data_IF_460624786282
#
_entry.id   IF_460624786282
#
_cell.length_a   1.000
_cell.length_b   1.000
_cell.length_c   1.000
_cell.angle_alpha   90.00
_cell.angle_beta   90.00
_cell.angle_gamma   90.00
#
_symmetry.space_group_name_H-M   'P 1'
#
loop_
_entity.id
_entity.type
_entity.pdbx_description
1 polymer ?
#
# COMPACT_ATOMS: atom_id res chain seq x y z
N UNK A 1 -9.20 3.17 11.78
CA UNK A 1 -7.92 2.46 11.79
C UNK A 1 -6.55 3.02 11.65
N UNK A 2 -6.99 2.85 9.82
CA UNK A 2 -5.79 3.22 9.12
C UNK A 2 -5.12 4.72 9.01
N UNK A 3 -5.67 5.64 9.57
CA UNK A 3 -5.96 7.43 9.33
C UNK A 3 -4.83 8.14 8.76
N UNK A 4 -3.37 7.40 9.73
CA UNK A 4 -2.06 7.93 9.46
C UNK A 4 -1.58 7.92 8.08
N UNK A 5 -2.18 6.70 7.48
CA UNK A 5 -1.50 5.99 6.03
C UNK A 5 -2.33 6.66 5.03
N UNK A 6 -3.57 6.97 5.67
CA UNK A 6 -4.49 7.69 4.46
C UNK A 6 -4.30 9.30 3.97
N UNK A 7 -3.93 9.46 5.83
CA UNK A 7 -3.28 11.12 5.54
C UNK A 7 -1.79 11.09 4.85
N UNK A 8 -0.95 10.57 4.62
CA UNK A 8 0.32 10.40 3.84
C UNK A 8 0.03 9.61 2.55
N UNK A 9 -1.06 9.19 2.07
CA UNK A 9 -0.97 8.26 0.72
C UNK A 9 -1.92 9.11 -0.51
N UNK A 10 -2.72 9.65 0.19
CA UNK A 10 -4.53 10.01 -0.15
C UNK A 10 -3.79 11.02 -0.95
N UNK A 11 -4.64 10.54 -2.57
CA UNK A 11 -4.34 12.06 -3.56
C UNK A 11 -5.00 13.59 -3.37
N UNK A 12 -4.62 13.97 -2.30
CA UNK A 12 -5.21 14.78 -1.29
C UNK A 12 -5.44 16.66 -2.84
N UNK A 13 -4.77 16.31 -3.93
CA UNK A 13 -5.07 17.01 -4.83
C UNK A 13 -6.27 17.23 -5.71
N UNK A 14 -6.51 15.72 -5.29
CA UNK A 14 -8.15 15.22 -6.46
C UNK A 14 -8.93 15.22 -5.57
N UNK A 15 -8.20 15.07 -3.89
CA UNK A 15 -9.53 15.07 -3.05
C UNK A 15 -10.03 16.63 -2.20
N UNK A 16 -9.71 16.78 -0.84
CA UNK A 16 -10.26 17.68 -0.44
C UNK A 16 -9.29 19.25 -0.26
N UNK A 17 -7.85 19.21 -0.73
CA UNK A 17 -7.33 20.18 -1.18
C UNK A 17 -7.74 20.89 -2.55
N UNK A 18 -7.49 19.73 -3.77
CA UNK A 18 -7.77 20.40 -5.07
C UNK A 18 -9.25 21.12 -5.01
N UNK A 19 -10.21 20.80 -4.09
CA UNK A 19 -11.73 20.94 -3.99
C UNK A 19 -11.95 21.64 -2.76
N UNK A 20 -11.16 22.60 -2.66
CA UNK A 20 -10.71 23.78 -0.89
C UNK A 20 -11.49 24.83 -2.04
N UNK A 21 -12.97 25.32 -1.32
CA UNK A 21 -13.62 26.44 -1.76
C UNK A 21 -12.50 27.74 -1.71
N UNK A 22 -11.53 27.71 -0.31
CA UNK A 22 -10.88 28.60 -0.29
C UNK A 22 -9.94 28.72 -1.28
N UNK A 23 -9.43 28.04 -2.08
CA UNK A 23 -8.06 27.35 -2.90
C UNK A 23 -8.73 28.05 -3.99
N UNK A 24 -9.69 28.86 -4.61
CA UNK A 24 -10.60 29.71 -5.61
C UNK A 24 -9.97 30.74 -5.19
N UNK A 25 -9.79 31.34 -4.37
CA UNK A 25 -9.13 32.95 -3.98
C UNK A 25 -8.30 32.93 -3.52
N UNK A 26 -7.25 32.25 -2.84
CA UNK A 26 -6.14 31.50 -1.41
C UNK A 26 -5.34 30.31 -1.91
N UNK A 27 -4.47 29.88 -0.94
CA UNK A 27 -4.23 28.78 -0.79
C UNK A 27 -5.06 28.21 -0.25
N UNK A 28 -5.62 27.07 -0.61
CA UNK A 28 -6.57 25.74 0.19
C UNK A 28 -5.76 25.57 1.41
N UNK A 29 -6.75 24.92 2.68
CA UNK A 29 -6.61 24.49 3.88
C UNK A 29 -5.46 23.48 3.53
N UNK A 30 -4.43 23.17 4.18
CA UNK A 30 -3.65 21.98 4.59
C UNK A 30 -4.13 20.91 5.30
N UNK A 31 -5.49 20.20 4.91
CA UNK A 31 -6.30 19.32 5.55
C UNK A 31 -4.91 18.00 5.98
N UNK A 32 -4.19 17.54 4.70
CA UNK A 32 -3.38 16.49 4.99
C UNK A 32 -2.23 16.38 6.12
N UNK A 33 -1.55 17.71 6.37
CA UNK A 33 -0.91 18.31 7.55
C UNK A 33 -1.42 18.24 9.08
N UNK A 34 -2.66 18.80 8.91
CA UNK A 34 -3.55 18.62 10.18
C UNK A 34 -4.16 16.83 10.30
N UNK A 35 -4.50 16.30 9.77
CA UNK A 35 -4.46 14.82 9.63
C UNK A 35 -3.83 13.85 10.02
N UNK A 36 -2.34 14.08 9.26
CA UNK A 36 -1.06 13.65 9.49
C UNK A 36 -0.53 14.01 11.14
N UNK A 37 -1.11 15.03 11.79
CA UNK A 37 -0.97 15.78 12.93
C UNK A 37 -1.14 14.73 14.19
N UNK A 38 -2.45 15.08 13.91
CA UNK A 38 -3.61 14.51 14.75
C UNK A 38 -3.69 12.84 14.36
N UNK A 39 -3.66 12.17 13.22
CA UNK A 39 -3.40 10.70 13.68
C UNK A 39 -2.41 10.38 13.89
N UNK A 40 -0.73 10.95 13.78
CA UNK A 40 -0.13 10.22 14.71
C UNK A 40 -0.03 10.31 16.15
N UNK A 41 -0.03 11.81 16.29
CA UNK A 41 -0.51 11.75 18.00
C UNK A 41 -1.13 10.51 18.28
N UNK A 42 -2.60 9.97 17.89
CA UNK A 42 -3.71 9.41 18.10
C UNK A 42 -2.86 7.85 18.27
N UNK A 43 -2.37 7.26 16.58
CA UNK A 43 -1.51 6.34 17.09
C UNK A 43 -0.01 5.81 17.94
N UNK A 44 -0.04 6.78 18.14
CA UNK A 44 1.63 6.96 19.20
C UNK A 44 0.79 6.65 21.13
N UNK A 45 0.06 7.56 21.04
CA UNK A 45 -1.10 7.91 22.33
C UNK A 45 -2.03 7.29 23.01
N UNK A 46 -2.97 6.27 21.95
CA UNK A 46 -4.13 6.44 22.23
C UNK A 46 -4.28 4.45 22.80
N UNK A 47 -5.17 4.82 23.95
CA UNK A 47 -5.19 3.21 25.00
C UNK A 47 -6.16 2.30 23.88
N UNK A 48 -6.13 1.31 23.36
CA UNK A 48 -7.09 0.57 22.37
C UNK A 48 -7.57 0.06 23.88
N UNK A 49 -9.23 0.06 23.95
CA UNK A 49 -10.36 -0.41 24.16
C UNK A 49 -10.57 -1.32 23.38
N UNK A 50 -11.03 -2.90 24.17
CA UNK A 50 -11.13 -4.13 23.70
C UNK A 50 -12.54 -4.54 24.68
N UNK A 51 -13.76 -5.00 23.76
CA UNK A 51 -14.93 -5.37 24.26
C UNK A 51 -14.24 -6.88 25.28
N UNK A 52 -15.41 -7.76 26.12
CA UNK A 52 -15.04 -8.74 26.34
C UNK A 52 -15.41 -9.63 25.29
N UNK A 53 -14.54 -10.64 25.55
CA UNK A 53 -13.72 -11.71 24.39
C UNK A 53 -15.31 -12.47 24.12
N UNK A 54 -15.39 -12.50 22.81
CA UNK A 54 -16.73 -13.61 22.06
C UNK A 54 -15.66 -14.57 21.97
N UNK A 55 -16.31 -15.64 21.32
CA UNK A 55 -16.01 -17.08 21.32
C UNK A 55 -16.22 -16.92 19.67
N UNK A 56 -16.72 -16.03 19.17
CA UNK A 56 -16.87 -16.35 17.66
C UNK A 56 -15.78 -16.23 16.77
N UNK A 57 -14.64 -17.04 16.27
CA UNK A 57 -13.64 -16.85 15.50
C UNK A 57 -13.63 -16.26 13.92
N UNK A 58 -12.93 -15.68 13.67
CA UNK A 58 -12.96 -14.31 12.30
C UNK A 58 -11.55 -14.91 11.76
N UNK A 59 -11.89 -15.49 10.38
CA UNK A 59 -10.73 -15.46 9.54
C UNK A 59 -10.58 -14.37 8.71
N UNK A 60 -9.48 -13.81 8.47
CA UNK A 60 -8.91 -12.64 7.82
C UNK A 60 -7.81 -13.15 6.79
N UNK A 61 -8.10 -13.02 5.19
CA UNK A 61 -7.63 -13.60 4.45
C UNK A 61 -6.93 -12.32 3.68
N UNK A 62 -5.74 -12.11 4.21
CA UNK A 62 -4.78 -11.23 3.23
C UNK A 62 -4.79 -10.39 4.51
N UNK A 63 -3.60 -8.98 4.99
CA UNK A 63 -3.10 -8.32 5.47
C UNK A 63 -3.01 -7.36 5.21
N UNK A 64 -3.36 -7.01 3.80
CA UNK A 64 -3.44 -5.32 3.63
C UNK A 64 -4.43 -4.73 4.16
N UNK A 65 -4.55 -3.32 3.39
CA UNK A 65 -5.25 -2.29 4.45
C UNK A 65 -6.79 -2.39 4.88
N UNK A 66 -7.35 -3.38 3.95
CA UNK A 66 -8.75 -3.75 3.85
C UNK A 66 -8.93 -4.82 4.85
N UNK A 67 -7.96 -6.28 5.46
CA UNK A 67 -7.56 -7.09 6.21
C UNK A 67 -7.48 -6.31 7.73
N UNK A 68 -6.13 -5.16 7.26
CA UNK A 68 -5.89 -4.43 8.34
C UNK A 68 -7.26 -3.74 9.58
N UNK A 69 -7.94 -3.12 8.50
CA UNK A 69 -9.09 -2.14 8.74
C UNK A 69 -10.01 -3.51 9.73
N UNK A 70 -10.59 -4.27 8.66
CA UNK A 70 -11.54 -4.82 9.71
C UNK A 70 -10.90 -5.89 10.83
N UNK A 71 -9.49 -6.20 10.77
CA UNK A 71 -9.00 -6.76 11.85
C UNK A 71 -9.37 -5.98 13.15
N UNK A 72 -9.12 -4.88 13.05
CA UNK A 72 -8.94 -3.74 14.41
C UNK A 72 -10.87 -3.28 14.78
N UNK A 73 -11.34 -3.44 13.66
CA UNK A 73 -12.98 -3.00 14.35
C UNK A 73 -13.15 -4.74 14.98
N UNK A 74 -13.35 -5.89 14.02
CA UNK A 74 -13.53 -6.97 14.81
C UNK A 74 -12.64 -7.10 16.55
N UNK A 75 -11.40 -6.99 16.67
CA UNK A 75 -10.64 -7.15 17.17
C UNK A 75 -10.86 -6.09 18.43
N UNK A 76 -11.07 -4.94 18.36
CA UNK A 76 -12.43 -4.08 19.60
C UNK A 76 -13.27 -4.32 19.94
N UNK A 77 -14.01 -4.88 19.20
CA UNK A 77 -15.57 -5.74 19.75
C UNK A 77 -15.55 -7.15 20.65
N UNK A 78 -14.12 -7.76 20.19
CA UNK A 78 -14.24 -8.75 21.58
C UNK A 78 -14.31 -10.10 19.88
N UNK A 79 -14.24 -9.56 18.85
CA UNK A 79 -13.96 -11.34 18.33
C UNK A 79 -12.62 -11.60 18.33
N UNK A 80 -12.29 -13.24 17.75
CA UNK A 80 -11.18 -14.19 18.15
C UNK A 80 -10.53 -14.06 16.56
N UNK A 81 -9.98 -12.59 16.43
CA UNK A 81 -9.62 -12.54 14.83
C UNK A 81 -8.46 -13.00 14.48
N UNK A 82 -7.83 -14.10 13.69
CA UNK A 82 -7.12 -14.32 13.16
C UNK A 82 -6.48 -13.77 11.40
N UNK A 83 -5.66 -12.72 11.33
CA UNK A 83 -5.36 -12.24 9.81
C UNK A 83 -4.07 -13.35 9.07
N UNK A 84 -4.58 -14.31 7.95
CA UNK A 84 -3.37 -14.94 7.13
C UNK A 84 -3.18 -14.21 6.01
N UNK A 85 -1.95 -14.13 6.18
CA UNK A 85 -0.89 -13.30 5.08
C UNK A 85 -0.21 -14.18 4.32
N UNK A 86 -0.18 -14.37 2.37
CA UNK A 86 0.60 -14.90 2.63
C UNK A 86 2.24 -14.52 1.64
N UNK A 87 2.76 -13.20 2.62
CA UNK A 87 3.60 -12.58 2.55
C UNK A 87 3.89 -12.57 4.48
N UNK A 88 5.74 -12.44 4.30
CA UNK A 88 6.33 -12.95 5.90
C UNK A 88 5.36 -11.32 6.47
N UNK A 89 4.89 -10.43 6.40
CA UNK A 89 4.38 -9.23 7.37
C UNK A 89 3.32 -8.70 6.37
N UNK A 90 2.56 -8.04 7.41
CA UNK A 90 1.33 -7.87 6.90
C UNK A 90 1.23 -6.54 6.68
N UNK A 91 0.53 -5.66 5.68
CA UNK A 91 1.07 -4.54 5.36
C UNK A 91 0.03 -4.56 3.71
N UNK A 92 0.37 -5.63 2.70
CA UNK A 92 -0.27 -5.48 1.55
C UNK A 92 -0.04 -4.48 1.03
N UNK A 93 -0.25 -3.92 0.09
CA UNK A 93 0.51 -2.99 -1.04
C UNK A 93 0.80 -2.01 -0.32
N UNK A 94 0.67 -1.35 1.13
CA UNK A 94 1.06 -0.31 1.77
C UNK A 94 2.60 -0.50 1.90
N UNK A 95 2.96 -1.96 2.53
CA UNK A 95 4.49 -2.25 2.86
C UNK A 95 5.10 -2.87 1.82
N UNK A 96 4.34 -3.45 0.36
CA UNK A 96 5.15 -3.89 -0.78
C UNK A 96 5.02 -3.46 -2.36
N UNK A 97 4.13 -2.53 -2.25
CA UNK A 97 4.03 -1.67 -3.18
C UNK A 97 4.24 -0.44 -2.75
N UNK A 98 4.13 0.17 -1.76
CA UNK A 98 4.55 1.45 -2.29
C UNK A 98 6.14 1.72 -0.93
N UNK A 99 6.87 2.71 -2.35
CA UNK A 99 8.34 2.82 -1.59
C UNK A 99 8.49 3.31 0.06
N UNK A 100 9.04 3.12 0.66
CA UNK A 100 9.88 3.38 2.04
C UNK A 100 9.80 5.15 1.86
N UNK A 101 10.32 5.88 1.13
CA UNK A 101 10.27 7.21 0.69
C UNK A 101 9.01 8.27 0.79
N UNK A 102 7.62 7.41 0.72
CA UNK A 102 6.28 7.43 0.64
C UNK A 102 5.83 7.31 1.78
N UNK A 103 5.88 6.04 2.09
CA UNK A 103 4.88 5.74 3.65
C UNK A 103 5.94 4.58 4.37
N UNK A 104 6.72 5.13 5.13
CA UNK A 104 7.80 4.42 6.56
C UNK A 104 7.00 3.09 6.74
N UNK A 105 7.77 2.11 6.93
CA UNK A 105 7.36 1.18 6.84
C UNK A 105 6.79 0.75 8.59
N UNK A 106 8.10 1.68 9.13
CA UNK A 106 7.53 1.70 10.80
C UNK A 106 5.98 2.19 11.67
N UNK A 107 5.21 3.09 10.12
CA UNK A 107 4.11 3.20 10.34
C UNK A 107 3.34 1.90 10.46
N UNK A 108 3.48 1.27 9.46
CA UNK A 108 2.28 -0.25 9.36
C UNK A 108 3.35 -1.36 10.29
N UNK A 109 4.50 -1.22 10.97
CA UNK A 109 4.77 -1.95 12.34
C UNK A 109 4.13 -1.81 13.45
N UNK A 110 3.88 -0.05 12.97
CA UNK A 110 3.03 0.42 15.06
C UNK A 110 2.03 0.24 14.49
N UNK A 111 0.97 -0.37 13.16
CA UNK A 111 -0.25 -0.62 13.00
C UNK A 111 -0.69 -2.37 13.68
N UNK A 112 0.78 -2.57 13.44
CA UNK A 112 0.88 -4.35 13.52
C UNK A 112 0.80 -4.56 15.11
N UNK A 113 1.94 -3.90 15.61
CA UNK A 113 2.07 -4.18 17.61
C UNK A 113 0.12 -3.53 18.16
N UNK A 114 -0.56 -2.62 17.24
CA UNK A 114 -1.63 -2.35 18.08
C UNK A 114 -2.69 -3.64 17.93
N UNK A 115 -2.81 -3.85 16.55
CA UNK A 115 -3.52 -5.14 15.94
C UNK A 115 -3.33 -6.50 17.08
N UNK A 116 -2.19 -6.37 17.05
CA UNK A 116 -1.21 -7.59 18.82
C UNK A 116 -1.85 -7.26 19.94
N UNK A 117 -2.05 -6.06 20.50
CA UNK A 117 -2.06 -5.81 21.39
C UNK A 117 -3.77 -5.70 21.96
N UNK A 118 -5.02 -5.57 21.01
CA UNK A 118 -5.96 -5.63 21.24
C UNK A 118 -6.28 -7.27 20.62
N UNK A 119 -5.39 -8.38 20.59
CA UNK A 119 -5.66 -9.88 20.41
C UNK A 119 -5.66 -10.32 18.62
N UNK A 120 -5.50 -9.68 18.59
CA UNK A 120 -5.80 -10.05 16.91
C UNK A 120 -4.19 -11.24 17.01
N UNK A 121 -4.48 -12.46 15.65
CA UNK A 121 -3.82 -13.34 15.48
C UNK A 121 -2.94 -13.10 14.78
N UNK A 122 -1.56 -12.81 14.60
CA UNK A 122 -1.44 -12.90 12.44
C UNK A 122 -0.43 -13.81 12.34
N UNK A 123 -0.90 -14.65 11.38
CA UNK A 123 -0.24 -15.70 10.13
C UNK A 123 0.38 -15.62 8.87
N UNK A 124 1.75 -14.44 9.05
CA UNK A 124 2.39 -14.56 7.88
C UNK A 124 2.55 -15.98 7.27
N UNK A 125 3.26 -15.52 5.91
CA UNK A 125 3.37 -16.98 4.68
C UNK A 125 2.33 -17.86 5.02
N UNK A 126 1.23 -17.42 4.69
CA UNK A 126 0.02 -18.34 4.93
C UNK A 126 -1.03 -18.27 3.89
N UNK A 127 -0.51 -18.91 2.78
CA UNK A 127 -1.03 -18.96 1.67
C UNK A 127 -2.84 -20.12 1.45
N UNK A 128 -3.98 -19.08 1.59
CA UNK A 128 -5.16 -19.66 1.59
C UNK A 128 -5.29 -19.68 0.04
N UNK A 129 -5.92 -20.93 -0.30
CA UNK A 129 -6.84 -20.99 -1.30
C UNK A 129 -5.71 -22.64 -1.94
N UNK A 130 -4.42 -22.34 -2.42
CA UNK A 130 -3.65 -23.64 -3.04
C UNK A 130 -3.27 -24.79 -1.63
N UNK A 131 -3.15 -24.20 -0.35
CA UNK A 131 -2.17 -25.19 0.47
C UNK A 131 -3.27 -25.34 1.49
N UNK A 132 -3.95 -24.40 2.39
CA UNK A 132 -5.30 -24.55 3.16
C UNK A 132 -7.02 -23.75 2.29
N UNK A 133 -7.88 -24.67 1.94
CA UNK A 133 -8.74 -24.39 1.79
C UNK A 133 -9.97 -23.67 2.63
N UNK A 134 -10.80 -22.69 1.92
CA UNK A 134 -12.35 -21.75 2.67
C UNK A 134 -12.40 -22.95 3.37
N UNK A 135 -13.11 -24.24 2.84
CA UNK A 135 -13.68 -24.76 3.32
C UNK A 135 -13.07 -25.46 4.85
N UNK A 136 -11.12 -25.53 4.88
CA UNK A 136 -10.64 -26.29 5.77
C UNK A 136 -10.60 -25.24 6.88
N UNK A 137 -10.64 -24.25 6.54
CA UNK A 137 -10.62 -23.20 7.89
C UNK A 137 -12.25 -22.77 8.38
N UNK A 138 -13.49 -23.25 7.75
CA UNK A 138 -15.18 -23.68 8.40
C UNK A 138 -14.78 -24.94 8.99
N UNK A 139 -14.02 -25.58 8.36
CA UNK A 139 -14.07 -27.56 9.51
C UNK A 139 -12.74 -26.21 10.65
N UNK A 140 -11.97 -25.92 10.86
CA UNK A 140 -11.05 -25.55 11.82
C UNK A 140 -11.85 -24.87 13.06
N UNK A 141 -13.07 -24.20 12.85
CA UNK A 141 -14.08 -23.67 13.39
C UNK A 141 -13.90 -22.01 13.51
N UNK A 142 -13.48 -21.37 11.96
CA UNK A 142 -13.66 -19.96 12.01
C UNK A 142 -15.30 -19.89 11.88
N UNK A 143 -15.88 -19.05 12.27
CA UNK A 143 -17.57 -18.90 11.96
C UNK A 143 -17.93 -17.92 10.89
N UNK A 144 -16.73 -17.69 10.67
CA UNK A 144 -17.01 -16.32 9.48
C UNK A 144 -15.57 -16.03 8.90
N UNK A 145 -14.98 -15.68 7.40
CA UNK A 145 -14.32 -15.07 6.33
C UNK A 145 -14.15 -14.33 5.70
N UNK A 146 -13.25 -13.39 6.15
CA UNK A 146 -13.64 -12.09 5.38
C UNK A 146 -12.37 -12.28 4.12
N UNK A 147 -11.95 -11.71 3.32
CA UNK A 147 -11.98 -12.13 1.96
C UNK A 147 -11.23 -10.82 1.27
N UNK A 148 -9.58 -10.26 1.86
CA UNK A 148 -9.38 -9.34 1.52
C UNK A 148 -7.90 -9.37 0.57
N UNK A 149 -7.78 -10.15 -0.36
CA UNK A 149 -6.71 -10.51 -0.60
C UNK A 149 -5.92 -9.12 -1.63
N UNK A 150 -6.48 -8.56 -2.05
CA UNK A 150 -6.03 -7.30 -2.95
C UNK A 150 -6.12 -7.72 -4.71
N UNK A 151 -5.38 -6.67 -5.16
CA UNK A 151 -4.92 -7.46 -6.65
C UNK A 151 -3.86 -6.37 -7.32
N UNK A 152 -3.02 -8.21 -6.93
CA UNK A 152 -1.62 -8.34 -7.41
C UNK A 152 -1.32 -8.58 -8.95
N UNK A 153 -1.71 -9.12 -9.80
CA UNK A 153 -1.96 -9.49 -11.12
C UNK A 153 -2.13 -8.39 -11.59
N UNK A 154 -0.67 -7.74 -12.32
CA UNK A 154 -0.47 -6.57 -13.44
C UNK A 154 -0.90 -6.88 -14.86
N UNK A 155 -1.70 -5.88 -14.84
CA UNK A 155 -2.13 -5.36 -16.85
C UNK A 155 -1.29 -5.71 -17.45
N UNK A 156 -1.44 -6.60 -18.43
CA UNK A 156 -0.19 -7.16 -19.39
C UNK A 156 -0.51 -5.40 -20.65
N UNK A 157 0.48 -5.11 -21.43
CA UNK A 157 0.39 -4.62 -22.72
C UNK A 157 0.26 -5.60 -23.95
N UNK A 158 0.44 -6.84 -23.61
CA UNK A 158 0.32 -7.67 -24.60
C UNK A 158 0.77 -7.33 -26.21
N UNK A 159 2.21 -7.06 -25.67
CA UNK A 159 3.03 -6.40 -27.05
C UNK A 159 4.14 -7.21 -26.90
N UNK A 160 5.18 -7.51 -28.58
CA UNK A 160 5.94 -8.76 -28.65
C UNK A 160 7.24 -7.40 -27.71
N UNK A 161 8.00 -8.93 -26.73
CA UNK A 161 9.08 -8.78 -26.13
C UNK A 161 8.71 -8.48 -24.65
N UNK A 162 7.50 -7.84 -24.08
CA UNK A 162 7.06 -8.48 -22.54
C UNK A 162 7.60 -9.10 -22.25
N UNK A 163 7.65 -10.38 -22.42
CA UNK A 163 7.95 -11.48 -21.70
C UNK A 163 9.63 -11.48 -21.58
N UNK A 164 10.22 -10.56 -22.06
CA UNK A 164 12.06 -10.64 -21.58
C UNK A 164 12.45 -10.33 -20.84
N UNK A 165 13.62 -11.09 -20.01
CA UNK A 165 13.72 -11.33 -18.79
C UNK A 165 14.23 -10.13 -18.54
N UNK A 166 14.74 -8.75 -19.03
CA UNK A 166 15.32 -7.33 -18.34
C UNK A 166 13.54 -7.09 -18.49
N UNK A 167 12.52 -7.21 -19.08
CA UNK A 167 11.08 -6.35 -18.77
C UNK A 167 10.50 -7.27 -17.46
N UNK A 168 10.21 -6.22 -16.59
CA UNK A 168 9.45 -6.40 -15.34
C UNK A 168 7.85 -5.68 -15.31
N UNK A 169 7.00 -6.08 -14.57
CA UNK A 169 6.10 -5.24 -14.20
C UNK A 169 6.21 -4.65 -12.83
N UNK A 170 6.28 -3.07 -12.57
CA UNK A 170 6.22 -2.22 -11.74
C UNK A 170 6.10 -2.98 -10.77
N UNK A 171 4.55 -3.46 -10.19
CA UNK A 171 4.13 -3.85 -9.03
C UNK A 171 5.09 -5.07 -8.46
N UNK A 172 5.65 -6.43 -9.02
CA UNK A 172 6.45 -7.48 -8.77
C UNK A 172 8.05 -6.25 -8.18
N UNK A 173 7.81 -5.85 -9.01
CA UNK A 173 9.84 -4.79 -8.64
C UNK A 173 9.46 -3.95 -7.53
N UNK A 174 8.68 -3.16 -7.13
CA UNK A 174 8.16 -2.27 -5.60
C UNK A 174 8.34 -3.39 -4.49
N UNK A 175 7.78 -4.69 -5.08
CA UNK A 175 7.71 -5.61 -3.41
C UNK A 175 9.17 -6.36 -3.20
N UNK A 176 10.03 -6.13 -3.83
CA UNK A 176 11.65 -6.10 -3.57
C UNK A 176 12.78 -5.78 -4.97
N UNK A 177 13.03 -4.66 -4.58
CA UNK A 177 13.73 -4.15 -5.64
C UNK A 177 14.90 -4.28 -5.50
N UNK A 178 15.93 -5.20 -4.04
CA UNK A 178 16.64 -5.26 -4.11
C UNK A 178 17.43 -6.85 -5.11
N UNK A 179 16.35 -7.32 -5.24
CA UNK A 179 16.37 -8.52 -5.78
C UNK A 179 16.41 -8.64 -7.82
N UNK A 180 16.31 -7.21 -8.07
CA UNK A 180 16.63 -6.44 -9.45
C UNK A 180 17.72 -6.40 -9.89
N UNK A 181 18.66 -6.93 -10.61
CA UNK A 181 19.82 -6.05 -11.45
C UNK A 181 19.14 -5.16 -12.54
N UNK A 182 18.48 -4.22 -12.30
CA UNK A 182 18.63 -3.15 -14.01
C UNK A 182 19.78 -2.51 -13.77
N UNK A 183 19.72 -2.57 -15.57
CA UNK A 183 20.53 -1.86 -16.30
C UNK A 183 21.34 -0.21 -16.04
N UNK A 184 21.95 0.19 -16.66
CA UNK A 184 22.68 1.90 -16.34
C UNK A 184 21.33 2.81 -17.16
N UNK A 185 20.28 2.02 -17.67
CA UNK A 185 18.97 3.00 -18.18
C UNK A 185 18.06 2.39 -18.06
N UNK A 186 17.29 2.64 -17.40
CA UNK A 186 15.58 2.13 -17.08
C UNK A 186 14.85 2.80 -17.73
N UNK A 187 13.36 2.32 -18.55
CA UNK A 187 12.75 2.89 -19.27
C UNK A 187 11.32 2.23 -17.97
N UNK A 188 10.59 2.95 -17.25
CA UNK A 188 9.27 2.79 -17.37
C UNK A 188 8.07 3.33 -18.03
N UNK A 189 7.26 1.86 -18.37
CA UNK A 189 5.88 2.87 -19.45
C UNK A 189 4.63 3.05 -18.55
N UNK A 190 4.62 3.75 -18.87
CA UNK A 190 3.32 4.30 -17.88
C UNK A 190 3.18 5.68 -17.01
N UNK A 191 2.29 6.66 -16.40
CA UNK A 191 2.43 7.71 -15.98
C UNK A 191 1.38 8.02 -14.69
N UNK A 192 1.32 6.75 -14.09
CA UNK A 192 0.69 6.61 -12.36
C UNK A 192 1.44 6.77 -12.08
N UNK A 193 1.03 6.96 -10.60
CA UNK A 193 1.90 6.83 -9.30
C UNK A 193 2.77 5.43 -9.15
N UNK A 194 1.90 4.97 -9.55
CA UNK A 194 2.86 3.17 -9.65
C UNK A 194 4.09 3.46 -10.32
N UNK A 195 4.12 3.99 -11.31
CA UNK A 195 4.98 4.31 -12.73
C UNK A 195 6.00 5.39 -12.03
N UNK A 196 5.40 6.10 -11.11
CA UNK A 196 6.70 7.31 -10.34
C UNK A 196 7.29 6.34 -9.29
N UNK A 197 6.97 5.66 -8.25
CA UNK A 197 7.21 5.00 -7.29
C UNK A 197 8.27 4.10 -8.22
N UNK A 198 8.28 3.29 -9.09
CA UNK A 198 8.77 2.54 -9.86
C UNK A 198 10.58 3.03 -10.49
N UNK A 199 9.92 4.60 -11.09
CA UNK A 199 11.17 5.07 -11.69
C UNK A 199 12.06 5.67 -11.08
N UNK A 200 11.43 6.04 -9.54
CA UNK A 200 11.83 6.64 -8.16
C UNK A 200 12.74 5.92 -7.29
N UNK A 201 12.41 4.58 -8.06
CA UNK A 201 12.54 3.32 -6.74
C UNK A 201 14.59 3.21 -7.82
N UNK A 202 13.84 3.11 -8.94
CA UNK A 202 15.23 2.70 -9.77
C UNK A 202 16.62 3.52 -10.31
N UNK A 203 16.29 5.26 -10.09
CA UNK A 203 16.98 5.77 -9.87
C UNK A 203 17.52 5.92 -8.79
N UNK A 204 17.00 5.58 -7.31
CA UNK A 204 17.60 5.89 -6.00
C UNK A 204 18.63 4.31 -6.02
N UNK A 205 18.22 3.32 -6.24
CA UNK A 205 18.89 2.05 -6.36
C UNK A 205 20.15 2.05 -7.92
N UNK A 206 20.46 3.57 -8.03
CA UNK A 206 21.59 3.36 -8.83
C UNK A 206 21.45 3.44 -10.48
N UNK A 207 20.52 2.97 -11.13
CA UNK A 207 20.19 3.24 -12.56
C UNK A 207 20.59 4.75 -12.85
N UNK A 208 21.63 5.10 -14.02
CA UNK A 208 22.40 6.48 -14.48
C UNK A 208 21.49 7.04 -14.94
N UNK A 209 20.64 6.55 -16.02
CA UNK A 209 19.20 7.23 -16.29
C UNK A 209 18.06 5.90 -16.01
N UNK A 210 16.89 7.31 -16.14
CA UNK A 210 15.30 6.59 -16.03
C UNK A 210 14.39 7.52 -16.72
N UNK A 211 13.82 6.67 -17.59
CA UNK A 211 12.78 7.21 -18.40
C UNK A 211 11.71 7.03 -18.26
N UNK A 212 10.55 8.03 -17.76
CA UNK A 212 9.05 7.62 -18.02
C UNK A 212 8.56 7.82 -19.17
N UNK A 213 7.93 6.67 -19.53
CA UNK A 213 7.47 6.81 -21.44
C UNK A 213 6.09 6.86 -21.07
N UNK A 214 5.43 8.14 -21.49
CA UNK A 214 3.79 7.91 -21.51
C UNK A 214 3.25 8.50 -22.65
N UNK A 215 2.21 8.18 -23.70
CA UNK A 215 1.38 8.62 -25.01
C UNK A 215 0.88 9.64 -25.41
N UNK A 216 0.72 10.41 -23.95
CA UNK A 216 0.46 11.72 -23.92
C UNK A 216 1.39 12.79 -23.15
N UNK A 217 1.24 13.86 -24.03
CA UNK A 217 2.02 14.97 -22.94
C UNK A 217 1.93 14.86 -20.92
N UNK A 218 2.94 15.42 -20.53
CA UNK A 218 3.28 15.67 -18.97
C UNK A 218 1.71 16.32 -18.58
N UNK A 219 1.29 17.02 -18.91
CA UNK A 219 -0.27 17.98 -18.62
C UNK A 219 -1.44 16.32 -18.54
N UNK A 220 -1.32 15.41 -18.97
CA UNK A 220 -2.06 14.92 -18.99
C UNK A 220 -1.97 13.29 -18.66
N UNK A 221 -0.87 13.14 -17.85
CA UNK A 221 -0.57 12.35 -16.55
C UNK A 221 -1.77 12.07 -15.51
N UNK A 222 -1.80 10.77 -15.24
CA UNK A 222 -2.76 10.26 -13.97
C UNK A 222 -1.98 10.46 -12.55
N UNK A 223 -0.90 10.28 -12.62
CA UNK A 223 0.10 10.54 -11.34
C UNK A 223 -0.24 11.94 -10.52
N UNK A 224 -0.18 12.02 -9.42
CA UNK A 224 -0.47 13.34 -8.96
C UNK A 224 0.91 14.13 -8.95
N UNK A 225 0.27 15.35 -9.35
CA UNK A 225 1.74 16.66 -9.46
C UNK A 225 2.80 16.14 -8.49
N UNK A 226 2.61 16.43 -6.95
CA UNK A 226 3.25 15.89 -5.77
C UNK A 226 4.56 14.52 -6.86
N UNK A 227 3.41 13.43 -6.95
CA UNK A 227 4.65 12.41 -7.14
C UNK A 227 5.43 12.86 -8.62
N UNK A 228 4.83 13.73 -9.78
CA UNK A 228 5.54 13.79 -10.98
C UNK A 228 6.47 14.56 -10.35
N UNK A 229 6.40 15.91 -9.78
CA UNK A 229 7.30 16.49 -9.68
C UNK A 229 8.45 15.78 -8.32
N UNK A 230 8.33 14.93 -7.59
CA UNK A 230 9.23 14.21 -6.70
C UNK A 230 10.02 13.39 -7.92
N UNK A 231 9.43 12.76 -8.55
CA UNK A 231 9.91 12.37 -10.19
C UNK A 231 11.17 13.20 -10.58
N UNK A 232 10.92 14.55 -10.89
CA UNK A 232 11.76 15.30 -11.60
C UNK A 232 12.67 15.20 -10.49
N UNK A 233 12.50 15.81 -9.46
CA UNK A 233 13.50 15.86 -7.89
C UNK A 233 14.78 14.96 -8.14
N UNK A 234 14.31 13.79 -8.44
CA UNK A 234 14.91 12.43 -8.33
C UNK A 234 16.12 12.16 -9.81
N UNK A 235 15.64 13.39 -10.76
CA UNK A 235 16.16 13.27 -11.87
C UNK A 235 15.88 11.70 -12.82
N UNK A 236 14.72 11.84 -13.23
CA UNK A 236 13.97 10.95 -13.95
C UNK A 236 12.97 12.12 -14.85
N UNK A 237 13.50 11.55 -15.96
CA UNK A 237 13.22 12.07 -17.39
C UNK A 237 12.54 11.53 -18.04
N UNK A 238 11.37 12.32 -18.74
CA UNK A 238 9.73 12.03 -19.20
C UNK A 238 9.88 12.45 -20.68
N UNK A 239 9.18 11.03 -21.31
CA UNK A 239 9.52 11.21 -22.73
C UNK A 239 7.62 10.59 -23.61
#
# INVERSE_FOLDING_TARGET
PLSLVCAIVCPHEDQCKGNCIRGIKSEPINFCEIEKHISRYYLENITLEREEVKKERIAIIGGGPAGMTIAFILGQKGYRTTIFDANDKIGGVLRYGIPEFRLPKSIIDSYEDRLIEIGVNIRPNTLIGPVITIDKLLEDGYDAIFIGTGVWNPKTLDIKGETFGHVHYAIDYLKNPDSYRLGEVVTVIGAGDVAMDAARTAKRKGAKKVYVMYRKGIENMPATKAEINGAIEDGVEFE
#
